data_IF_188020491042
#
_entry.id   IF_188020491042
#
_cell.length_a   1.000
_cell.length_b   1.000
_cell.length_c   1.000
_cell.angle_alpha   90.00
_cell.angle_beta   90.00
_cell.angle_gamma   90.00
#
_symmetry.space_group_name_H-M   'P 1'
#
loop_
_entity.id
_entity.type
_entity.pdbx_description
1 polymer ?
#
# COMPACT_ATOMS: atom_id res chain seq x y z
N UNK A 1 -18.85 -31.85 -2.74
CA UNK A 1 -19.03 -30.65 -2.13
C UNK A 1 -17.60 -30.22 -2.49
N UNK A 2 -18.00 -29.32 -3.06
CA UNK A 2 -17.20 -28.04 -3.84
C UNK A 2 -16.44 -27.09 -3.22
N UNK A 3 -14.89 -27.57 -2.16
CA UNK A 3 -14.48 -26.55 -1.10
C UNK A 3 -13.99 -25.05 -1.97
N UNK A 4 -14.62 -24.25 -1.68
CA UNK A 4 -14.08 -22.98 -1.86
C UNK A 4 -12.81 -22.73 -1.33
N UNK A 5 -11.59 -22.64 -2.00
CA UNK A 5 -10.27 -22.45 -1.64
C UNK A 5 -10.49 -20.31 -1.32
N UNK A 6 -10.27 -20.30 -0.55
CA UNK A 6 -9.99 -18.20 0.12
C UNK A 6 -9.20 -18.43 -0.13
N UNK A 7 -9.13 -17.06 -1.36
CA UNK A 7 -7.68 -16.70 -1.50
C UNK A 7 -7.20 -15.61 -0.76
N UNK A 8 -6.77 -16.02 -0.01
CA UNK A 8 -5.62 -15.33 1.31
C UNK A 8 -5.02 -14.21 0.35
N UNK A 9 -5.52 -13.35 1.30
CA UNK A 9 -5.05 -12.19 1.34
C UNK A 9 -3.61 -11.22 0.99
N UNK A 10 -2.93 -10.67 -0.05
CA UNK A 10 -1.54 -10.49 0.62
C UNK A 10 -1.32 -9.48 0.75
N UNK A 11 -0.73 -9.43 1.97
CA UNK A 11 -0.80 -8.18 2.94
C UNK A 11 0.69 -7.88 2.95
N UNK A 12 1.20 -6.43 2.54
CA UNK A 12 2.59 -5.90 2.91
C UNK A 12 3.37 -6.06 3.98
N UNK A 13 4.31 -5.91 4.30
CA UNK A 13 4.86 -5.84 5.57
C UNK A 13 4.85 -4.60 6.26
N UNK A 14 4.00 -4.79 7.89
CA UNK A 14 4.01 -3.93 8.51
C UNK A 14 5.10 -2.99 8.92
N UNK A 15 4.50 -1.68 9.28
CA UNK A 15 5.76 -0.63 9.99
C UNK A 15 6.53 -1.24 11.24
N UNK A 16 5.68 -2.41 11.96
CA UNK A 16 6.58 -3.31 12.87
C UNK A 16 7.15 -4.17 12.78
N UNK A 17 7.34 -5.06 11.18
CA UNK A 17 8.37 -6.01 10.77
C UNK A 17 9.32 -5.05 9.85
N UNK A 18 9.18 -3.79 9.47
CA UNK A 18 10.16 -3.16 9.35
C UNK A 18 11.21 -2.52 9.87
N UNK A 19 10.49 -2.18 11.34
CA UNK A 19 10.77 -1.76 12.35
C UNK A 19 12.36 -2.72 13.05
N UNK A 20 11.35 -4.41 13.38
CA UNK A 20 12.14 -5.53 13.60
C UNK A 20 13.50 -5.93 12.84
N UNK A 21 13.07 -5.48 11.64
CA UNK A 21 14.25 -6.08 10.63
C UNK A 21 15.24 -4.81 10.79
N UNK A 22 15.19 -3.84 10.56
CA UNK A 22 16.14 -2.41 10.87
C UNK A 22 17.07 -2.73 12.39
N UNK A 23 16.24 -2.95 13.52
CA UNK A 23 16.67 -3.08 15.09
C UNK A 23 17.50 -4.23 14.76
N UNK A 24 17.38 -5.48 14.41
CA UNK A 24 18.35 -6.72 14.29
C UNK A 24 19.67 -6.17 13.32
N UNK A 25 19.28 -5.64 12.38
CA UNK A 25 20.42 -4.84 11.22
C UNK A 25 21.21 -3.99 12.05
N UNK A 26 20.95 -3.43 12.78
CA UNK A 26 21.66 -2.48 13.65
C UNK A 26 22.55 -2.61 15.21
N UNK A 27 21.96 -3.87 15.39
CA UNK A 27 22.33 -4.31 16.46
C UNK A 27 23.46 -5.50 16.12
N UNK A 28 23.71 -6.26 14.84
CA UNK A 28 24.66 -6.88 14.19
C UNK A 28 25.29 -5.87 12.90
N UNK A 29 25.38 -4.98 13.17
CA UNK A 29 25.97 -4.11 11.80
C UNK A 29 27.09 -4.82 10.82
N UNK A 30 28.09 -4.79 11.87
CA UNK A 30 29.75 -5.28 11.91
C UNK A 30 29.76 -7.15 11.17
N UNK A 31 28.58 -7.73 11.34
CA UNK A 31 28.71 -9.27 10.91
C UNK A 31 27.70 -9.93 10.42
N UNK A 32 26.69 -8.88 10.29
CA UNK A 32 25.17 -9.32 9.48
C UNK A 32 25.51 -9.52 7.77
N UNK A 33 25.03 -10.10 7.16
CA UNK A 33 25.41 -10.13 5.39
C UNK A 33 23.53 -9.91 4.99
N UNK A 34 23.18 -9.87 4.66
CA UNK A 34 22.28 -9.29 4.02
C UNK A 34 21.27 -11.06 3.86
N UNK A 35 22.14 -11.64 3.71
CA UNK A 35 21.68 -13.29 3.31
C UNK A 35 21.33 -13.86 5.12
N UNK A 36 22.03 -12.75 5.85
CA UNK A 36 21.46 -13.47 7.51
C UNK A 36 20.31 -12.57 7.71
N UNK A 37 19.95 -11.37 7.28
CA UNK A 37 19.01 -10.42 7.88
C UNK A 37 17.61 -11.54 6.68
N UNK A 38 17.97 -12.13 5.44
CA UNK A 38 16.72 -12.99 5.26
C UNK A 38 16.64 -14.31 6.20
N UNK A 39 17.42 -14.72 6.60
CA UNK A 39 17.46 -16.00 7.03
C UNK A 39 17.11 -15.41 8.54
N UNK A 40 16.97 -14.84 9.51
CA UNK A 40 16.76 -14.41 10.27
C UNK A 40 14.91 -13.93 10.42
N UNK A 41 14.94 -12.99 9.56
CA UNK A 41 13.58 -12.43 8.90
C UNK A 41 12.84 -14.19 8.57
N UNK A 42 13.07 -15.10 8.01
CA UNK A 42 12.13 -16.40 7.61
C UNK A 42 11.66 -17.05 8.79
N UNK A 43 13.12 -17.33 9.71
CA UNK A 43 12.87 -17.50 10.97
C UNK A 43 12.07 -16.99 11.39
N UNK A 44 11.47 -15.69 11.60
CA UNK A 44 10.80 -14.79 12.99
C UNK A 44 9.21 -14.61 12.12
N UNK A 45 8.96 -15.71 11.18
CA UNK A 45 7.91 -15.23 10.16
C UNK A 45 7.78 -13.90 9.51
N UNK A 46 9.08 -13.16 9.77
CA UNK A 46 8.71 -11.51 9.26
C UNK A 46 9.20 -11.91 7.55
N UNK A 47 9.22 -13.08 6.73
CA UNK A 47 8.82 -13.31 5.63
C UNK A 47 7.69 -13.40 4.73
N UNK A 48 7.49 -12.46 3.97
CA UNK A 48 6.22 -11.90 3.06
C UNK A 48 6.56 -12.36 1.90
N UNK A 49 6.28 -13.94 1.74
CA UNK A 49 6.99 -14.28 0.28
C UNK A 49 6.22 -14.14 -0.86
N UNK A 50 5.27 -13.08 -0.81
CA UNK A 50 4.44 -12.31 -1.92
C UNK A 50 3.91 -10.99 -1.69
N UNK A 51 5.48 -9.77 -0.77
CA UNK A 51 6.00 -8.94 -0.89
C UNK A 51 6.11 -8.25 -2.39
N UNK A 52 4.99 -8.24 -3.03
CA UNK A 52 5.35 -7.41 -4.92
C UNK A 52 5.67 -6.30 -4.68
N UNK A 53 7.29 -5.97 -4.92
CA UNK A 53 7.42 -4.63 -4.54
C UNK A 53 6.88 -3.24 -4.85
N UNK A 54 6.85 -2.89 -3.60
CA UNK A 54 5.92 -1.81 -3.61
C UNK A 54 6.25 -0.84 -4.75
N UNK A 55 4.91 -1.21 -5.69
CA UNK A 55 4.25 -0.30 -7.21
C UNK A 55 4.49 0.76 -6.87
N UNK A 56 5.47 2.52 -7.71
CA UNK A 56 5.16 3.37 -7.22
C UNK A 56 4.17 4.06 -7.49
N UNK A 57 3.87 4.86 -6.27
CA UNK A 57 2.06 5.24 -6.49
C UNK A 57 2.33 5.79 -7.77
N UNK A 58 1.50 6.07 -8.73
CA UNK A 58 1.27 6.69 -9.90
C UNK A 58 0.41 8.50 -9.78
N UNK A 59 -0.22 8.31 -8.34
CA UNK A 59 -1.15 9.02 -8.49
C UNK A 59 -0.95 9.25 -7.09
N UNK A 60 0.35 9.42 -6.30
CA UNK A 60 0.86 9.73 -5.11
C UNK A 60 0.05 11.08 -4.26
N UNK A 61 -0.13 12.23 -4.84
CA UNK A 61 -0.41 13.42 -4.58
C UNK A 61 -2.36 13.47 -4.34
N UNK A 62 -2.68 12.45 -5.68
CA UNK A 62 -4.21 12.14 -5.31
C UNK A 62 -4.49 11.36 -4.01
N UNK A 63 -4.09 10.39 -4.64
CA UNK A 63 -4.50 9.13 -3.12
C UNK A 63 -3.59 9.60 -1.80
N UNK A 64 -3.06 10.39 -1.39
CA UNK A 64 -3.01 11.12 -0.23
C UNK A 64 -4.11 12.01 0.17
N UNK A 65 -4.47 13.29 -0.93
CA UNK A 65 -5.71 14.09 -0.79
C UNK A 65 -7.05 12.55 -0.29
N UNK A 66 -7.14 11.80 -1.45
CA UNK A 66 -8.30 10.75 -1.18
C UNK A 66 -8.14 10.15 0.38
N UNK A 67 -7.33 9.83 0.75
CA UNK A 67 -6.90 9.17 1.85
C UNK A 67 -7.54 9.70 2.95
N UNK A 68 -7.05 11.32 2.90
CA UNK A 68 -7.39 12.54 4.38
C UNK A 68 -8.77 12.72 4.50
N UNK A 69 -9.23 12.98 2.69
CA UNK A 69 -10.92 13.14 3.10
C UNK A 69 -11.75 11.91 3.54
N UNK A 70 -11.21 10.75 3.10
CA UNK A 70 -11.99 9.38 3.59
C UNK A 70 -11.65 9.55 4.91
N UNK A 71 -10.69 9.99 5.85
CA UNK A 71 -10.18 9.30 6.99
C UNK A 71 -11.09 10.80 7.64
N UNK A 72 -11.51 11.65 7.15
CA UNK A 72 -12.19 13.05 7.60
C UNK A 72 -13.72 12.09 7.85
N UNK A 73 -14.37 11.45 6.98
CA UNK A 73 -15.43 10.84 6.90
C UNK A 73 -15.75 9.75 7.50
N UNK A 74 -14.89 8.63 7.90
CA UNK A 74 -14.79 7.83 8.68
C UNK A 74 -15.43 7.90 10.31
N UNK A 75 -15.27 8.51 10.67
CA UNK A 75 -16.43 8.75 11.57
C UNK A 75 -17.45 8.57 10.98
N UNK A 76 -18.03 8.82 10.74
CA UNK A 76 -19.49 9.24 10.55
C UNK A 76 -20.30 8.46 9.21
N UNK A 77 -19.73 7.63 8.31
CA UNK A 77 -20.22 7.14 7.12
C UNK A 77 -19.98 6.02 6.46
N UNK A 78 -20.69 4.98 5.96
CA UNK A 78 -19.98 4.22 5.23
C UNK A 78 -19.69 4.89 3.83
N UNK A 79 -18.74 4.54 3.12
CA UNK A 79 -17.88 5.02 2.35
C UNK A 79 -18.15 4.09 0.88
N UNK A 80 -18.74 4.49 -0.33
CA UNK A 80 -19.07 3.15 -1.11
C UNK A 80 -18.04 3.61 -2.24
N UNK A 81 -17.51 2.45 -3.04
CA UNK A 81 -16.76 3.07 -4.10
C UNK A 81 -16.79 3.61 -5.22
N UNK A 82 -18.20 4.07 -5.38
CA UNK A 82 -18.44 4.76 -6.62
C UNK A 82 -18.46 6.77 -5.85
N UNK A 83 -18.42 6.23 -4.75
CA UNK A 83 -18.47 8.07 -3.92
C UNK A 83 -16.96 8.72 -3.94
N UNK A 84 -15.84 7.12 -3.95
CA UNK A 84 -14.25 7.82 -3.96
C UNK A 84 -14.05 7.85 -5.26
N UNK A 85 -14.52 7.61 -6.08
CA UNK A 85 -14.20 7.17 -7.41
C UNK A 85 -14.56 9.05 -7.79
N UNK A 86 -15.63 9.30 -7.52
CA UNK A 86 -16.67 10.79 -8.31
C UNK A 86 -15.59 11.66 -7.18
N UNK A 87 -15.24 11.54 -5.84
CA UNK A 87 -14.53 12.47 -5.24
C UNK A 87 -13.16 12.41 -6.14
N UNK A 88 -12.51 11.20 -6.36
CA UNK A 88 -11.32 11.32 -7.21
C UNK A 88 -10.85 11.95 -8.87
N UNK A 89 -12.21 12.48 -9.47
CA UNK A 89 -12.44 12.60 -10.17
C UNK A 89 -12.15 14.36 -9.63
N UNK A 90 -13.13 14.76 -8.64
CA UNK A 90 -12.96 15.75 -8.51
C UNK A 90 -11.62 16.74 -8.00
N UNK A 91 -10.74 15.46 -7.58
CA UNK A 91 -9.63 16.38 -6.60
C UNK A 91 -8.62 16.70 -7.94
N UNK A 92 -8.91 15.07 -9.08
CA UNK A 92 -7.76 14.99 -10.18
C UNK A 92 -8.06 15.96 -11.02
N UNK A 93 -9.29 17.27 -11.14
CA UNK A 93 -9.54 18.57 -11.74
C UNK A 93 -9.02 19.38 -10.39
N UNK A 94 -9.13 19.60 -9.82
CA UNK A 94 -8.64 20.69 -8.74
C UNK A 94 -6.98 20.57 -8.54
N UNK A 95 -6.41 19.78 -8.64
CA UNK A 95 -4.95 19.37 -8.37
C UNK A 95 -4.32 19.89 -9.43
N UNK A 96 -3.38 21.25 -9.56
CA UNK A 96 -2.53 21.48 -10.49
C UNK A 96 -1.31 20.43 -11.03
N UNK A 97 -1.00 19.99 -10.04
CA UNK A 97 -0.34 18.96 -10.25
C UNK A 97 -0.55 17.39 -11.72
N UNK A 98 -1.65 17.38 -11.52
CA UNK A 98 -2.06 16.55 -13.00
C UNK A 98 -3.25 17.26 -13.86
N UNK A 99 -3.24 18.65 -13.87
CA UNK A 99 -3.77 19.36 -15.09
C UNK A 99 -2.67 19.44 -16.76
N UNK A 100 -3.80 18.70 -17.54
CA UNK A 100 -3.19 18.37 -18.63
C UNK A 100 -2.92 16.50 -18.79
N UNK A 101 -3.24 15.84 -17.88
CA UNK A 101 -3.05 14.42 -17.77
C UNK A 101 -4.54 13.64 -17.73
N UNK A 102 -4.88 13.05 -18.73
CA UNK A 102 -5.92 11.75 -18.48
C UNK A 102 -6.31 10.93 -17.00
N UNK A 103 -7.64 11.42 -17.04
CA UNK A 103 -8.11 11.17 -15.82
C UNK A 103 -8.43 9.10 -15.83
N UNK A 104 -7.52 9.06 -14.62
CA UNK A 104 -7.66 7.62 -14.70
C UNK A 104 -9.14 6.70 -14.64
N UNK A 105 -9.00 5.72 -15.43
CA UNK A 105 -10.65 5.28 -15.70
C UNK A 105 -11.27 5.32 -16.40
N UNK A 106 -11.29 6.70 -17.41
CA UNK A 106 -11.86 6.89 -18.41
C UNK A 106 -11.27 6.00 -19.52
N UNK A 107 -11.49 5.20 -19.87
CA UNK A 107 -11.16 4.24 -21.05
C UNK A 107 -11.74 4.80 -21.85
N UNK A 108 -10.99 5.54 -22.76
CA UNK A 108 -11.75 6.27 -24.22
C UNK A 108 -11.65 4.95 -25.27
N UNK A 109 -13.18 4.62 -25.24
CA UNK A 109 -13.33 3.03 -25.66
C UNK A 109 -14.90 3.38 -26.23
#
# INVERSE_FOLDING_TARGET
MTSFSTKQKRTAFTDEHKRRIRAFYQANADSTSQKDVITWAKKNDLHNPHAKRHKPRQYKVLEDALYEWIKALEKKIFISGELIRFKAGQFFKELKVYQGMEEPGKSSG
#
